data_IF_820282054472
#
_entry.id   IF_820282054472
#
_cell.length_a   1.000
_cell.length_b   1.000
_cell.length_c   1.000
_cell.angle_alpha   90.00
_cell.angle_beta   90.00
_cell.angle_gamma   90.00
#
_symmetry.space_group_name_H-M   'P 1'
#
loop_
_entity.id
_entity.type
_entity.pdbx_description
1 polymer ?
#
# COMPACT_ATOMS: atom_id res chain seq x y z
N UNK A 1 51.80 59.97 11.57
CA UNK A 1 51.01 59.20 10.49
C UNK A 1 50.30 58.48 11.39
N UNK A 2 49.39 58.17 11.48
CA UNK A 2 48.13 56.90 10.85
C UNK A 2 48.22 56.24 12.03
N UNK A 3 47.77 55.28 12.84
CA UNK A 3 46.24 54.78 12.56
C UNK A 3 46.26 53.88 11.42
N UNK A 4 46.48 52.80 11.88
CA UNK A 4 46.14 51.16 11.13
C UNK A 4 46.66 50.18 11.91
N UNK A 5 45.95 49.26 13.31
CA UNK A 5 46.32 48.58 13.44
C UNK A 5 45.57 47.90 15.07
N UNK A 6 44.99 48.90 15.59
CA UNK A 6 44.27 48.38 16.88
C UNK A 6 42.22 48.08 16.65
N UNK A 7 41.90 48.49 15.57
CA UNK A 7 40.12 48.00 14.93
C UNK A 7 39.90 46.75 14.71
N UNK A 8 40.39 45.93 14.35
CA UNK A 8 39.89 44.67 14.02
C UNK A 8 39.57 43.45 15.14
N UNK A 9 39.89 43.48 16.06
CA UNK A 9 39.64 42.41 16.90
C UNK A 9 38.18 42.97 18.38
N UNK A 10 38.13 44.12 18.20
CA UNK A 10 37.23 44.65 19.91
C UNK A 10 35.74 44.28 19.27
N UNK A 11 35.37 43.94 18.15
CA UNK A 11 33.92 44.05 17.20
C UNK A 11 33.37 42.16 17.60
N UNK A 12 34.17 41.12 17.65
CA UNK A 12 33.95 40.17 18.04
C UNK A 12 33.45 39.78 19.62
N UNK A 13 33.53 40.45 20.13
CA UNK A 13 33.55 40.19 21.46
C UNK A 13 32.03 40.79 22.26
N UNK A 14 31.35 41.84 21.57
CA UNK A 14 29.82 42.10 22.15
C UNK A 14 29.05 41.65 21.88
N UNK A 15 28.77 40.16 21.29
CA UNK A 15 27.22 39.59 20.65
C UNK A 15 27.25 38.70 21.52
N UNK A 16 28.09 38.41 22.58
CA UNK A 16 28.10 36.60 23.67
C UNK A 16 27.36 37.30 24.74
N UNK A 17 26.95 38.85 25.26
CA UNK A 17 26.39 39.31 26.68
C UNK A 17 25.83 40.17 26.85
N UNK A 18 24.32 39.39 25.88
CA UNK A 18 22.80 40.25 26.19
C UNK A 18 22.30 38.70 25.99
N UNK A 19 21.74 38.17 26.93
CA UNK A 19 20.94 37.92 27.94
C UNK A 19 21.82 37.16 28.97
N UNK A 20 21.94 37.94 30.19
CA UNK A 20 21.67 37.30 31.36
C UNK A 20 20.55 37.68 31.74
N UNK A 21 19.85 36.76 32.37
CA UNK A 21 18.44 37.25 32.70
C UNK A 21 17.40 36.42 33.27
N UNK A 22 17.58 35.80 34.24
CA UNK A 22 16.78 35.27 34.96
C UNK A 22 15.81 34.12 34.87
N UNK A 23 16.33 32.67 35.67
CA UNK A 23 15.20 32.04 35.61
C UNK A 23 14.27 32.31 36.96
N UNK A 24 12.52 32.23 36.31
CA UNK A 24 11.88 31.69 37.73
C UNK A 24 10.58 30.78 36.67
N UNK A 25 10.95 29.56 37.32
CA UNK A 25 9.43 28.29 37.18
C UNK A 25 8.30 29.02 36.15
N UNK A 26 8.71 28.79 35.07
CA UNK A 26 7.87 28.12 34.59
C UNK A 26 8.15 26.82 33.75
N UNK A 27 7.60 25.44 34.43
CA UNK A 27 7.54 24.33 33.59
C UNK A 27 6.43 24.03 32.93
N UNK A 28 7.09 24.97 31.48
CA UNK A 28 6.24 24.96 30.41
C UNK A 28 7.00 23.20 30.30
N UNK A 29 5.70 22.19 30.95
CA UNK A 29 5.66 20.94 30.40
C UNK A 29 5.48 21.26 28.88
N UNK A 30 6.74 21.25 27.95
CA UNK A 30 6.53 21.06 26.23
C UNK A 30 5.45 19.81 26.23
N UNK A 31 3.92 20.34 26.45
CA UNK A 31 3.25 18.96 26.02
C UNK A 31 3.44 18.79 24.41
N UNK A 32 3.82 17.21 24.30
CA UNK A 32 4.15 16.86 23.22
C UNK A 32 3.22 16.89 22.05
N UNK A 33 3.70 18.40 21.13
CA UNK A 33 2.32 18.76 20.52
C UNK A 33 2.11 17.71 19.32
N UNK A 34 1.21 16.78 19.80
CA UNK A 34 0.42 15.92 19.59
C UNK A 34 0.77 15.94 17.88
N UNK A 35 1.53 15.27 17.16
CA UNK A 35 1.63 15.36 15.89
C UNK A 35 -0.05 15.52 14.91
N UNK A 36 -0.70 16.72 14.57
CA UNK A 36 -1.71 16.92 14.50
C UNK A 36 -1.88 15.64 13.15
N UNK A 37 -3.44 15.47 13.66
CA UNK A 37 -3.59 13.56 13.58
C UNK A 37 -3.39 13.59 12.00
N UNK A 38 -2.47 12.46 11.38
CA UNK A 38 -2.13 11.86 9.86
C UNK A 38 -4.05 12.53 9.36
N UNK A 39 -4.38 13.09 8.07
CA UNK A 39 -5.42 13.34 7.87
C UNK A 39 -5.51 11.54 6.93
N UNK A 40 -4.60 11.25 6.82
CA UNK A 40 -4.91 9.58 6.39
C UNK A 40 -5.43 8.81 7.64
N UNK A 41 -6.30 7.76 6.94
CA UNK A 41 -7.01 7.23 8.57
C UNK A 41 -6.90 5.89 8.58
N UNK A 42 -5.47 4.97 8.53
CA UNK A 42 -5.19 3.83 8.93
C UNK A 42 -6.16 3.17 10.30
N UNK A 43 -5.50 4.10 11.06
CA UNK A 43 -6.75 3.73 12.39
C UNK A 43 -8.35 4.00 12.43
N UNK A 44 -8.59 4.00 11.10
CA UNK A 44 -9.79 4.18 11.45
C UNK A 44 -10.63 2.85 10.56
N UNK A 45 -9.70 2.32 9.67
CA UNK A 45 -9.95 0.78 9.22
C UNK A 45 -9.09 -0.21 10.30
N UNK A 46 -10.24 0.03 11.03
CA UNK A 46 -10.02 -1.21 12.13
C UNK A 46 -10.61 -2.84 11.71
N UNK A 47 -9.66 -3.69 11.48
CA UNK A 47 -10.08 -4.87 11.10
C UNK A 47 -10.67 -5.35 12.60
N UNK A 48 -11.61 -6.18 12.45
CA UNK A 48 -11.95 -6.69 13.68
C UNK A 48 -11.09 -6.87 14.53
N UNK A 49 -11.26 -6.14 15.82
CA UNK A 49 -10.29 -6.59 16.45
C UNK A 49 -10.56 -7.80 17.24
N UNK A 50 -11.45 -8.45 17.43
CA UNK A 50 -11.85 -9.61 17.99
C UNK A 50 -10.95 -10.90 16.70
N UNK A 51 -10.53 -10.97 15.55
CA UNK A 51 -9.92 -11.72 14.88
C UNK A 51 -8.76 -10.97 14.80
N UNK A 52 -8.44 -12.50 14.10
CA UNK A 52 -6.60 -12.14 14.30
C UNK A 52 -6.30 -11.87 12.27
N UNK A 53 -5.72 -10.71 12.09
CA UNK A 53 -5.18 -10.12 10.62
C UNK A 53 -4.45 -11.12 10.26
N UNK A 54 -4.70 -11.29 8.82
CA UNK A 54 -4.28 -12.26 7.62
C UNK A 54 -2.69 -11.52 6.78
N UNK A 55 -2.09 -12.44 6.99
CA UNK A 55 -0.84 -12.06 6.46
C UNK A 55 -0.16 -13.69 5.46
N UNK A 56 1.05 -13.75 5.86
CA UNK A 56 1.27 -14.75 5.20
C UNK A 56 0.21 -16.08 5.35
N UNK A 57 -0.03 -16.73 6.55
CA UNK A 57 -0.51 -17.23 7.23
C UNK A 57 -2.32 -17.03 7.00
N UNK A 58 -3.12 -18.14 6.90
CA UNK A 58 -4.59 -17.98 6.49
C UNK A 58 -5.22 -18.52 7.99
N UNK A 59 -5.54 -17.45 8.83
CA UNK A 59 -6.02 -18.14 10.13
C UNK A 59 -7.88 -18.80 9.90
N UNK A 60 -8.13 -19.68 10.67
CA UNK A 60 -8.69 -20.03 10.81
C UNK A 60 -10.37 -19.88 10.70
N UNK A 61 -10.32 -18.70 11.10
CA UNK A 61 -11.90 -18.16 10.84
C UNK A 61 -11.76 -17.57 9.56
N UNK A 62 -11.23 -17.48 7.73
CA UNK A 62 -11.26 -17.82 7.12
C UNK A 62 -11.90 -18.66 6.20
N UNK A 63 -12.69 -18.61 5.61
CA UNK A 63 -13.75 -19.73 5.17
C UNK A 63 -14.65 -20.62 6.17
N UNK A 64 -15.38 -20.17 7.27
CA UNK A 64 -16.04 -20.38 8.46
C UNK A 64 -17.36 -20.01 7.75
N UNK A 65 -17.54 -18.75 7.11
CA UNK A 65 -18.52 -18.69 6.09
C UNK A 65 -17.90 -17.62 4.64
N UNK A 66 -18.50 -18.09 4.11
CA UNK A 66 -18.39 -16.88 2.60
C UNK A 66 -18.77 -15.87 2.67
N UNK A 67 -17.83 -15.01 2.22
CA UNK A 67 -17.73 -13.34 1.85
C UNK A 67 -18.00 -13.26 0.69
N UNK A 68 -19.92 -12.58 0.49
CA UNK A 68 -19.49 -11.99 -0.72
C UNK A 68 -19.97 -10.73 -1.12
N UNK A 69 -19.16 -9.51 -0.12
CA UNK A 69 -19.41 -8.70 -0.36
C UNK A 69 -18.45 -7.94 -2.02
N UNK A 70 -19.38 -7.26 -2.75
CA UNK A 70 -18.37 -6.82 -3.90
C UNK A 70 -17.00 -5.94 -3.77
N UNK A 71 -16.19 -6.11 -4.08
CA UNK A 71 -14.94 -5.03 -4.49
C UNK A 71 -15.18 -4.07 -5.42
N UNK A 72 -15.50 -3.46 -5.46
CA UNK A 72 -16.02 -2.16 -6.99
C UNK A 72 -14.25 -1.20 -6.43
N UNK A 73 -13.70 -1.45 -8.09
CA UNK A 73 -12.79 -0.62 -8.66
C UNK A 73 -12.60 -0.23 -9.54
N UNK A 74 -11.77 1.19 -9.75
CA UNK A 74 -11.53 1.63 -11.22
C UNK A 74 -10.81 0.77 -11.90
N UNK A 75 -10.93 0.30 -13.13
CA UNK A 75 -10.51 -0.36 -13.89
C UNK A 75 -10.69 0.33 -15.88
N UNK A 76 -9.71 1.79 -15.64
CA UNK A 76 -9.63 2.18 -17.29
C UNK A 76 -8.44 1.95 -18.00
N UNK A 77 -7.68 1.15 -17.65
CA UNK A 77 -6.78 0.96 -18.29
C UNK A 77 -6.42 -0.71 -19.28
N UNK A 78 -6.03 0.19 -20.82
CA UNK A 78 -6.00 -1.71 -20.71
C UNK A 78 -4.93 -2.63 -19.98
N UNK A 79 -5.29 -3.57 -19.69
CA UNK A 79 -4.08 -4.52 -18.75
C UNK A 79 -4.16 -6.21 -18.94
N UNK A 80 -4.60 -6.13 -20.83
CA UNK A 80 -4.89 -7.80 -21.05
C UNK A 80 -3.76 -8.18 -21.50
N UNK A 81 -2.28 -7.54 -21.32
CA UNK A 81 -1.48 -8.46 -21.29
C UNK A 81 -0.86 -8.82 -19.86
N UNK A 82 -1.01 -8.05 -18.63
CA UNK A 82 -0.95 -8.67 -17.23
C UNK A 82 -2.46 -9.78 -17.12
N UNK A 83 -3.23 -9.45 -17.47
CA UNK A 83 -4.23 -10.85 -17.24
C UNK A 83 -3.71 -11.77 -17.86
N UNK A 84 -3.64 -12.29 -18.77
CA UNK A 84 -2.71 -13.35 -19.60
C UNK A 84 -1.50 -13.55 -18.83
N UNK A 85 -0.87 -12.95 -18.40
CA UNK A 85 0.21 -13.46 -17.58
C UNK A 85 -0.08 -14.17 -16.10
N UNK A 86 -0.93 -13.19 -15.32
CA UNK A 86 -1.72 -13.76 -14.10
C UNK A 86 -2.31 -14.77 -14.48
N UNK A 87 -2.99 -15.13 -15.23
CA UNK A 87 -3.58 -16.30 -16.06
C UNK A 87 -2.52 -17.79 -16.24
N UNK A 88 -1.54 -17.56 -16.42
CA UNK A 88 -0.28 -18.29 -16.75
C UNK A 88 0.28 -18.61 -15.20
N UNK A 89 0.59 -17.65 -14.78
CA UNK A 89 1.18 -17.54 -13.17
C UNK A 89 0.54 -18.25 -12.05
N UNK A 90 -0.53 -17.43 -11.82
CA UNK A 90 -1.30 -17.85 -10.51
C UNK A 90 -1.58 -19.32 -10.88
N UNK A 91 -2.12 -20.80 -11.69
CA UNK A 91 -2.23 -22.08 -11.38
C UNK A 91 -0.98 -22.31 -10.64
N UNK A 92 0.25 -21.90 -11.14
CA UNK A 92 1.43 -22.46 -10.30
C UNK A 92 1.84 -21.79 -8.56
N UNK A 93 0.95 -20.83 -8.59
CA UNK A 93 1.52 -19.67 -7.14
C UNK A 93 0.92 -19.79 -6.10
N UNK A 94 1.54 -20.04 -5.29
CA UNK A 94 1.11 -20.67 -3.77
C UNK A 94 1.90 -19.92 -2.38
N UNK A 95 1.71 -19.87 -1.78
CA UNK A 95 2.06 -19.43 -0.34
C UNK A 95 2.66 -20.55 0.44
N UNK A 96 3.94 -20.64 0.78
CA UNK A 96 4.43 -21.85 1.60
C UNK A 96 3.62 -21.72 2.94
N UNK A 97 3.30 -21.08 3.56
CA UNK A 97 2.21 -20.69 4.84
C UNK A 97 0.67 -21.63 4.80
N UNK A 98 0.88 -21.55 3.44
CA UNK A 98 -1.04 -22.06 3.21
C UNK A 98 -0.80 -23.67 3.53
N UNK A 99 -1.69 -24.31 3.58
CA UNK A 99 -2.50 -25.26 3.43
C UNK A 99 -2.33 -26.26 2.57
N UNK A 100 -2.36 -27.63 1.87
CA UNK A 100 -3.01 -27.87 0.40
C UNK A 100 -4.36 -27.64 0.32
N UNK A 101 -5.38 -27.87 1.39
CA UNK A 101 -6.50 -27.50 1.19
C UNK A 101 -7.01 -25.89 0.99
N UNK A 102 -6.64 -25.20 1.75
CA UNK A 102 -6.36 -23.75 1.16
C UNK A 102 -6.05 -23.57 -0.06
N UNK A 103 -4.44 -23.72 -0.03
CA UNK A 103 -4.38 -23.57 -1.78
C UNK A 103 -5.07 -24.13 -2.75
N UNK A 104 -6.01 -25.20 -2.70
CA UNK A 104 -6.71 -25.84 -3.78
C UNK A 104 -8.08 -25.06 -4.30
N UNK A 105 -8.18 -24.39 -2.82
CA UNK A 105 -9.71 -23.76 -2.60
C UNK A 105 -9.57 -21.99 -3.21
N UNK A 106 -9.11 -21.49 -3.06
CA UNK A 106 -8.07 -20.06 -3.47
C UNK A 106 -8.54 -19.96 -4.91
N UNK A 107 -9.07 -18.74 -5.46
CA UNK A 107 -9.25 -18.20 -6.36
C UNK A 107 -8.86 -16.72 -6.94
N UNK A 108 -8.11 -16.30 -8.16
CA UNK A 108 -7.66 -15.31 -8.50
C UNK A 108 -8.77 -14.49 -9.14
N UNK A 109 -9.27 -13.54 -8.38
CA UNK A 109 -9.80 -12.12 -8.87
C UNK A 109 -9.59 -10.85 -9.98
N UNK A 110 -10.37 -10.23 -10.26
CA UNK A 110 -10.14 -9.28 -11.48
C UNK A 110 -8.88 -8.69 -11.07
N UNK A 111 -8.54 -8.04 -11.86
CA UNK A 111 -7.03 -7.33 -12.08
C UNK A 111 -7.31 -5.56 -11.52
N UNK A 112 -6.79 -5.26 -10.52
CA UNK A 112 -6.61 -3.78 -10.26
C UNK A 112 -5.52 -2.90 -10.74
N UNK A 113 -5.48 -2.07 -11.37
CA UNK A 113 -4.35 -1.14 -12.03
C UNK A 113 -4.31 -0.55 -10.54
N UNK A 114 -2.85 -0.16 -10.36
CA UNK A 114 -2.15 0.92 -9.46
C UNK A 114 -1.85 2.12 -10.39
N UNK A 115 -2.59 3.25 -9.87
CA UNK A 115 -2.58 4.19 -10.68
C UNK A 115 -1.19 5.21 -10.12
N UNK A 116 -0.09 5.71 -10.65
CA UNK A 116 0.41 6.82 -10.20
C UNK A 116 -0.01 8.05 -9.93
N UNK A 117 -0.18 8.37 -8.20
CA UNK A 117 -0.99 9.27 -7.57
C UNK A 117 0.12 10.67 -7.40
N UNK A 118 0.78 11.34 -8.11
CA UNK A 118 1.75 12.46 -7.88
C UNK A 118 2.84 12.82 -8.23
N UNK A 119 2.73 12.45 -9.98
CA UNK A 119 3.77 13.04 -11.17
C UNK A 119 3.35 13.15 -12.49
N UNK A 120 3.67 13.62 -13.44
CA UNK A 120 3.79 13.21 -14.73
C UNK A 120 4.13 12.57 -15.51
N UNK A 121 3.55 11.17 -15.77
CA UNK A 121 3.52 10.37 -16.85
C UNK A 121 4.37 9.04 -16.50
N UNK A 122 3.92 7.47 -16.37
CA UNK A 122 2.88 7.39 -17.12
C UNK A 122 2.33 5.95 -16.57
N UNK A 123 0.91 5.56 -17.30
CA UNK A 123 0.08 4.29 -16.76
C UNK A 123 0.64 3.24 -16.29
N UNK A 124 -0.68 2.18 -15.47
CA UNK A 124 -0.43 1.53 -14.11
C UNK A 124 1.40 0.51 -15.02
N UNK A 125 2.70 0.57 -14.01
CA UNK A 125 3.60 0.04 -14.17
C UNK A 125 3.04 -1.60 -13.02
N UNK A 126 2.00 -1.79 -12.94
CA UNK A 126 1.45 -2.98 -11.83
C UNK A 126 0.14 -3.12 -11.98
N UNK A 127 -0.25 -4.08 -11.85
CA UNK A 127 -1.93 -4.70 -11.97
C UNK A 127 -1.85 -5.66 -10.16
N UNK A 128 -2.59 -5.54 -9.33
CA UNK A 128 -2.95 -6.28 -7.80
C UNK A 128 -4.11 -7.50 -8.77
N UNK A 129 -4.12 -8.60 -8.45
CA UNK A 129 -4.92 -9.43 -8.38
C UNK A 129 -5.18 -9.71 -7.14
N UNK A 130 -6.42 -9.75 -6.10
CA UNK A 130 -6.68 -10.05 -5.36
C UNK A 130 -6.98 -11.73 -5.32
N UNK A 131 -6.38 -12.49 -4.44
CA UNK A 131 -6.48 -13.98 -4.63
C UNK A 131 -7.60 -14.10 -2.69
N UNK A 132 -8.84 -15.07 -3.56
CA UNK A 132 -9.69 -14.56 -2.50
C UNK A 132 -9.78 -16.35 -2.12
N UNK A 133 -10.10 -16.62 -0.54
CA UNK A 133 -10.86 -17.80 -0.13
C UNK A 133 -11.93 -17.79 0.04
N UNK A 134 -13.40 -18.58 0.19
CA UNK A 134 -14.23 -18.12 0.02
C UNK A 134 -15.05 -16.84 0.38
N UNK A 135 -14.54 -16.21 -0.91
CA UNK A 135 -14.43 -14.65 -1.13
C UNK A 135 -13.98 -13.50 -0.14
N UNK A 136 -13.30 -13.94 1.08
CA UNK A 136 -12.50 -12.78 2.02
C UNK A 136 -10.84 -13.23 0.77
N UNK A 137 -10.23 -11.50 1.22
CA UNK A 137 -9.18 -11.19 0.22
C UNK A 137 -8.13 -11.54 1.10
N UNK A 138 -7.45 -12.70 0.81
CA UNK A 138 -6.69 -13.49 1.84
C UNK A 138 -4.86 -13.39 1.16
N UNK A 139 -4.58 -12.62 0.06
CA UNK A 139 -3.53 -12.44 -0.61
C UNK A 139 -3.49 -11.54 -1.95
N UNK A 140 -2.89 -10.92 -2.54
CA UNK A 140 -2.62 -10.30 -3.67
C UNK A 140 -1.31 -10.93 -4.60
N UNK A 141 -1.49 -11.31 -5.70
CA UNK A 141 -0.95 -11.71 -6.97
C UNK A 141 -0.45 -9.94 -7.41
N UNK A 142 0.58 -9.69 -7.27
CA UNK A 142 1.03 -8.25 -8.03
C UNK A 142 1.88 -8.85 -8.84
N UNK A 143 1.41 -8.32 -10.22
CA UNK A 143 2.56 -8.00 -11.42
C UNK A 143 2.76 -7.06 -11.82
N UNK A 144 4.16 -7.04 -12.34
CA UNK A 144 4.45 -5.14 -12.50
C UNK A 144 5.35 -5.94 -13.72
N UNK A 145 5.98 -4.80 -14.71
CA UNK A 145 6.49 -4.68 -15.69
C UNK A 145 7.87 -4.05 -15.44
N UNK A 146 8.96 -5.03 -15.89
CA UNK A 146 10.45 -4.25 -15.30
C UNK A 146 10.89 -3.25 -16.52
N UNK A 147 11.88 -2.71 -16.04
CA UNK A 147 12.37 -1.59 -17.10
C UNK A 147 12.86 -2.39 -18.78
N UNK A 148 12.99 -3.73 -18.50
CA UNK A 148 13.20 -4.61 -19.61
C UNK A 148 12.15 -4.77 -20.30
N UNK A 149 10.65 -4.34 -20.12
CA UNK A 149 9.28 -4.43 -20.68
C UNK A 149 8.81 -5.93 -20.18
N UNK A 150 9.97 -7.04 -19.56
CA UNK A 150 9.18 -8.11 -18.84
C UNK A 150 8.52 -8.29 -17.77
N UNK A 151 7.70 -8.91 -17.96
CA UNK A 151 6.75 -9.35 -16.35
C UNK A 151 6.76 -9.99 -15.48
N UNK A 152 6.85 -9.87 -14.35
CA UNK A 152 7.16 -10.50 -13.40
C UNK A 152 5.95 -10.34 -11.61
N UNK A 153 5.51 -11.39 -11.47
CA UNK A 153 4.90 -11.55 -10.05
C UNK A 153 5.49 -12.24 -9.07
N UNK A 154 4.55 -11.77 -8.02
CA UNK A 154 4.98 -11.53 -6.86
C UNK A 154 3.63 -11.82 -5.79
N UNK A 155 3.49 -12.71 -4.48
CA UNK A 155 2.91 -12.67 -3.77
C UNK A 155 2.92 -11.23 -2.70
N UNK A 156 1.88 -10.94 -2.18
CA UNK A 156 1.64 -9.75 -1.40
C UNK A 156 0.53 -9.78 -0.78
N UNK A 157 0.60 -10.35 0.72
CA UNK A 157 -0.42 -10.55 1.95
C UNK A 157 -0.65 -9.12 2.32
N UNK A 158 0.69 -8.43 2.30
CA UNK A 158 0.12 -6.72 2.81
C UNK A 158 -1.02 -6.08 2.30
N UNK A 159 -1.38 -5.76 3.30
CA UNK A 159 -2.61 -4.61 2.49
C UNK A 159 -4.17 -5.19 2.59
N UNK A 160 -4.24 -7.08 2.75
CA UNK A 160 -5.36 -7.35 2.31
C UNK A 160 -6.26 -7.25 3.75
N UNK A 161 -6.17 -7.34 4.94
CA UNK A 161 -7.28 -6.61 6.04
C UNK A 161 -7.52 -5.13 5.35
N UNK A 162 -6.77 -4.11 5.32
CA UNK A 162 -7.78 -2.77 5.08
C UNK A 162 -8.37 -3.17 3.60
N UNK A 163 -7.98 -4.24 2.11
CA UNK A 163 -9.02 -4.53 1.40
C UNK A 163 -10.16 -4.70 1.65
N UNK A 164 -10.44 -5.63 2.72
CA UNK A 164 -11.45 -6.38 3.48
C UNK A 164 -12.09 -5.60 3.95
N UNK A 165 -11.79 -4.79 4.67
CA UNK A 165 -12.18 -3.99 5.74
C UNK A 165 -12.96 -2.33 4.60
N UNK A 166 -12.57 -2.37 3.05
CA UNK A 166 -12.96 -1.32 2.51
C UNK A 166 -13.97 -1.63 1.59
N UNK A 167 -14.09 -3.06 1.60
CA UNK A 167 -15.11 -3.35 0.32
C UNK A 167 -16.51 -2.83 0.79
N UNK A 168 -16.63 -2.41 2.07
CA UNK A 168 -18.08 -2.31 2.11
C UNK A 168 -18.22 -0.80 2.04
N UNK A 169 -17.21 0.16 1.79
CA UNK A 169 -17.11 1.46 0.78
C UNK A 169 -17.35 1.72 -0.36
N UNK A 170 -17.16 0.51 -1.18
CA UNK A 170 -17.08 0.80 -2.95
C UNK A 170 -18.01 0.11 -3.43
N UNK A 171 -18.75 1.03 -4.45
CA UNK A 171 -19.97 0.85 -5.27
C UNK A 171 -19.48 0.92 -6.84
N UNK A 172 -19.99 0.66 -7.92
CA UNK A 172 -20.08 0.72 -9.11
C UNK A 172 -19.83 2.28 -9.40
N UNK A 173 -20.69 3.09 -8.77
CA UNK A 173 -20.83 4.87 -8.51
C UNK A 173 -19.32 5.24 -8.09
N UNK A 174 -18.85 4.42 -6.67
CA UNK A 174 -17.94 5.41 -6.31
C UNK A 174 -16.96 4.04 -5.88
N UNK A 175 -16.51 3.52 -7.23
CA UNK A 175 -15.02 2.76 -6.87
C UNK A 175 -14.19 2.95 -6.02
N UNK A 176 -13.20 2.09 -5.78
CA UNK A 176 -11.93 2.19 -5.01
C UNK A 176 -10.85 2.53 -6.07
N UNK A 177 -10.01 3.35 -5.68
CA UNK A 177 -8.81 3.80 -6.85
C UNK A 177 -7.09 3.76 -6.02
N UNK A 178 -7.09 2.39 -6.93
CA UNK A 178 -5.96 1.64 -5.76
C UNK A 178 -4.41 2.56 -6.72
N UNK A 179 -3.70 3.32 -6.29
CA UNK A 179 -2.53 4.15 -6.25
C UNK A 179 -1.22 4.01 -5.23
N UNK A 180 -0.26 4.80 -6.19
CA UNK A 180 1.08 4.92 -5.03
C UNK A 180 1.09 6.39 -5.35
N UNK A 181 1.65 6.70 -4.03
CA UNK A 181 2.10 8.34 -3.81
C UNK A 181 3.13 8.24 -3.07
N UNK A 182 4.28 9.12 -3.38
CA UNK A 182 5.31 8.95 -2.40
C UNK A 182 5.80 7.88 -1.57
N UNK A 183 5.82 6.48 -2.43
CA UNK A 183 6.29 5.39 -2.33
C UNK A 183 5.10 4.68 -1.54
N UNK A 184 4.07 5.30 -0.65
CA UNK A 184 2.65 4.79 0.09
C UNK A 184 2.13 4.07 -0.74
N UNK A 185 1.55 2.75 -0.87
CA UNK A 185 0.02 2.24 -1.59
C UNK A 185 -0.88 3.06 -0.91
N UNK A 186 -1.71 3.67 -1.80
CA UNK A 186 -3.30 4.22 -1.30
C UNK A 186 -4.30 3.75 -1.61
N UNK A 187 -5.47 3.70 -1.06
CA UNK A 187 -7.04 3.17 -1.83
C UNK A 187 -7.22 5.23 -1.80
N UNK A 188 -8.09 5.67 -3.29
CA UNK A 188 -9.03 6.46 -2.69
C UNK A 188 -10.52 5.92 -3.21
N UNK A 189 -11.58 6.29 -2.27
CA UNK A 189 -12.97 6.34 -2.72
C UNK A 189 -13.61 7.44 -2.27
N UNK A 190 -14.22 7.96 -3.70
CA UNK A 190 -15.11 9.18 -3.26
C UNK A 190 -13.88 10.47 -3.32
N UNK A 191 -14.12 10.85 -2.02
CA UNK A 191 -13.28 12.22 -1.73
C UNK A 191 -12.17 11.77 -0.87
N UNK A 192 -12.00 10.69 -0.34
CA UNK A 192 -11.40 10.19 0.93
C UNK A 192 -10.62 9.46 0.03
N UNK A 193 -9.20 9.32 1.10
CA UNK A 193 -8.52 8.71 0.53
C UNK A 193 -7.78 7.65 2.26
N UNK A 194 -7.24 6.64 1.87
CA UNK A 194 -6.59 5.65 2.73
C UNK A 194 -5.56 5.41 2.42
N UNK A 195 -4.35 5.04 3.43
CA UNK A 195 -3.00 4.69 3.44
C UNK A 195 -3.50 3.47 3.75
N UNK A 196 -2.92 2.44 2.80
CA UNK A 196 -3.01 1.02 2.61
C UNK A 196 -1.63 0.41 3.34
N UNK A 197 -0.35 1.16 2.97
CA UNK A 197 0.94 0.60 3.12
C UNK A 197 2.15 1.83 3.35
N UNK A 198 2.73 1.48 4.59
CA UNK A 198 3.79 2.60 4.57
C UNK A 198 5.06 2.03 4.48
N UNK A 199 6.08 2.83 3.40
CA UNK A 199 7.11 2.67 3.16
C UNK A 199 7.69 3.20 4.41
N UNK A 200 8.23 2.15 5.67
CA UNK A 200 8.69 2.58 6.92
C UNK A 200 10.14 3.01 7.26
N UNK A 201 11.24 2.99 5.56
CA UNK A 201 12.12 3.01 5.28
C UNK A 201 12.75 4.41 4.83
N UNK A 202 11.40 5.13 3.48
CA UNK A 202 11.27 6.18 3.40
C UNK A 202 10.48 6.79 3.05
N UNK A 203 9.49 7.00 4.40
CA UNK A 203 8.40 7.08 4.79
C UNK A 203 8.18 8.92 4.52
N UNK A 204 7.59 9.30 2.98
CA UNK A 204 7.16 10.60 3.00
C UNK A 204 5.83 10.59 3.42
N UNK A 205 5.15 11.74 3.63
CA UNK A 205 3.31 11.81 3.92
C UNK A 205 2.72 12.02 2.63
N UNK A 206 2.04 11.13 2.37
CA UNK A 206 1.39 11.22 0.44
C UNK A 206 0.96 12.66 0.91
N UNK A 207 0.67 13.60 -0.37
CA UNK A 207 0.49 14.53 -0.61
C UNK A 207 -0.56 14.82 -1.61
N UNK A 208 -1.84 15.17 -0.54
CA UNK A 208 -3.28 15.13 -1.50
C UNK A 208 -3.77 16.00 -2.26
N UNK A 209 -2.98 17.30 -2.19
CA UNK A 209 -3.17 17.69 -3.26
C UNK A 209 -2.73 17.34 -4.74
N UNK A 210 -2.12 16.41 -4.86
CA UNK A 210 -1.36 15.58 -5.96
C UNK A 210 -1.89 14.21 -5.86
N UNK A 211 -3.06 14.24 -5.62
CA UNK A 211 -4.41 13.21 -5.73
C UNK A 211 -5.05 13.31 -6.81
N UNK A 212 -4.97 12.99 -8.05
CA UNK A 212 -5.80 13.35 -9.38
C UNK A 212 -7.14 13.21 -9.61
N UNK A 213 -7.70 14.11 -9.67
CA UNK A 213 -9.59 13.54 -10.25
C UNK A 213 -9.47 12.57 -11.05
N UNK A 214 -10.45 11.28 -10.83
CA UNK A 214 -10.30 10.62 -11.49
C UNK A 214 -11.81 10.45 -12.43
N UNK A 215 -11.92 10.62 -13.27
CA UNK A 215 -13.03 10.72 -14.31
C UNK A 215 -14.11 9.36 -14.25
N UNK A 216 -14.84 8.96 -13.67
CA UNK A 216 -15.43 7.69 -12.75
C UNK A 216 -16.95 7.73 -13.71
N UNK A 217 -16.51 7.34 -15.10
CA UNK A 217 -17.70 6.96 -15.97
C UNK A 217 -18.38 5.42 -15.41
N UNK A 218 -19.82 5.79 -15.59
CA UNK A 218 -20.68 4.14 -15.21
C UNK A 218 -20.17 2.69 -15.81
N UNK A 219 -19.28 2.74 -16.96
CA UNK A 219 -18.81 1.51 -17.41
C UNK A 219 -17.20 1.43 -17.25
N UNK A 220 -16.83 2.19 -15.97
CA UNK A 220 -15.16 2.09 -15.58
C UNK A 220 -15.14 1.19 -14.29
N UNK A 221 -15.90 0.63 -13.61
CA UNK A 221 -15.39 -0.01 -12.53
C UNK A 221 -16.69 -1.82 -12.65
N UNK A 222 -15.41 -2.21 -11.80
CA UNK A 222 -15.49 -3.61 -12.27
C UNK A 222 -15.35 -4.54 -10.81
N UNK A 223 -16.29 -5.56 -10.76
CA UNK A 223 -16.13 -5.86 -8.92
C UNK A 223 -14.37 -7.00 -9.16
N UNK A 224 -13.74 -6.25 -8.59
CA UNK A 224 -12.50 -7.18 -7.99
C UNK A 224 -12.59 -8.39 -7.40
N UNK A 225 -13.50 -8.55 -7.21
CA UNK A 225 -14.16 -10.07 -6.30
C UNK A 225 -14.44 -11.06 -7.10
N UNK A 226 -14.84 -11.01 -8.11
CA UNK A 226 -15.42 -11.73 -9.13
C UNK A 226 -14.34 -12.53 -9.61
N UNK A 227 -14.37 -14.03 -10.15
CA UNK A 227 -13.49 -14.82 -10.51
C UNK A 227 -12.67 -14.43 -12.20
N UNK A 228 -11.72 -14.19 -12.06
CA UNK A 228 -10.45 -14.21 -13.43
C UNK A 228 -10.15 -15.35 -13.63
N UNK A 229 -9.55 -16.66 -12.47
CA UNK A 229 -9.17 -17.65 -12.76
C UNK A 229 -9.06 -19.02 -10.81
N UNK A 230 -10.02 -20.12 -11.49
CA UNK A 230 -9.95 -20.79 -10.18
C UNK A 230 -9.17 -21.70 -10.74
N UNK A 231 -8.35 -22.00 -11.65
CA UNK A 231 -7.59 -23.22 -12.06
C UNK A 231 -6.36 -23.58 -10.81
N UNK A 232 -6.03 -24.28 -10.22
CA UNK A 232 -4.53 -24.70 -9.37
C UNK A 232 -4.04 -25.95 -9.49
N UNK A 233 -2.49 -25.68 -10.08
CA UNK A 233 -1.72 -26.64 -10.28
C UNK A 233 -0.28 -27.03 -9.40
N UNK A 234 -0.06 -26.00 -8.37
CA UNK A 234 0.39 -25.82 -7.68
C UNK A 234 0.54 -26.87 -6.64
N UNK A 235 1.82 -27.68 -5.88
CA UNK A 235 1.87 -28.57 -4.81
C UNK A 235 2.12 -27.54 -3.51
N UNK A 236 2.11 -26.93 -2.34
CA UNK A 236 3.08 -26.34 -1.78
C UNK A 236 4.33 -27.08 -1.03
N UNK A 237 4.46 -27.78 -1.44
CA UNK A 237 5.78 -28.63 -1.16
C UNK A 237 7.27 -28.02 -2.92
N UNK A 238 6.54 -27.54 -4.00
CA UNK A 238 7.25 -27.59 -5.20
C UNK A 238 7.66 -26.30 -5.48
N UNK A 239 7.77 -25.34 -4.65
CA UNK A 239 8.27 -23.84 -5.05
C UNK A 239 9.93 -23.75 -4.30
N UNK A 240 10.43 -23.42 -5.53
CA UNK A 240 11.84 -22.60 -5.24
C UNK A 240 12.03 -21.40 -4.82
N UNK A 241 12.87 -21.54 -3.46
CA UNK A 241 12.74 -20.30 -2.78
C UNK A 241 13.54 -19.18 -3.60
N UNK A 242 12.72 -17.72 -4.11
CA UNK A 242 13.59 -16.69 -4.66
C UNK A 242 13.80 -16.06 -3.81
N UNK A 243 15.39 -15.98 -3.08
CA UNK A 243 16.06 -15.08 -2.11
C UNK A 243 16.40 -13.72 -2.89
N UNK A 244 16.00 -13.32 -2.24
CA UNK A 244 16.30 -11.44 -3.01
C UNK A 244 17.53 -11.44 -2.76
N UNK A 245 18.45 -11.29 -3.92
CA UNK A 245 19.53 -10.86 -3.76
C UNK A 245 20.41 -9.73 -3.29
N UNK A 246 20.62 -10.45 -1.54
CA UNK A 246 21.30 -9.56 -0.54
C UNK A 246 20.93 -9.50 0.70
N UNK A 247 20.26 -11.30 0.89
CA UNK A 247 20.42 -11.32 2.36
C UNK A 247 21.94 -12.11 3.14
N UNK A 248 23.10 -12.29 2.33
CA UNK A 248 23.88 -12.64 2.55
C UNK A 248 24.94 -11.64 2.29
N UNK A 249 25.20 -10.91 3.79
CA UNK A 249 26.11 -10.16 4.16
C UNK A 249 26.51 -10.46 5.49
N UNK A 250 27.18 -11.51 5.91
CA UNK A 250 27.98 -11.61 7.28
C UNK A 250 28.91 -9.93 7.59
#
# INVERSE_FOLDING_TARGET
MKKLAFYVLALLLLSALAACGSAQNAADVIEPVSPAPSKYRLAELAADPEREPISNTIPDWVGTAKDERPLYVLNTLDISDFDRFALEDFPTSSDPEWTQEQSDRVYLGQGIPMYWMGGTEPEAQQVCYPILLDGTIVSCLKVHRFSSGELGAQLAPYFVNEWNALRGLTSAETPMILGVNNANVIAVIGTEYYVLDIDHVYFQQPDPTRIPEFPIGTDSAINAAEPLCTERRANVSDWTTVSLPGADVQ
#
